data_IF_655173975932
#
_entry.id   IF_655173975932
#
_cell.length_a   1.000
_cell.length_b   1.000
_cell.length_c   1.000
_cell.angle_alpha   90.00
_cell.angle_beta   90.00
_cell.angle_gamma   90.00
#
_symmetry.space_group_name_H-M   'P 1'
#
loop_
_entity.id
_entity.type
_entity.pdbx_description
1 polymer ?
#
# COMPACT_ATOMS: atom_id res chain seq x y z
N UNK A 1 20.83 27.37 -35.81
CA UNK A 1 21.58 26.87 -34.74
C UNK A 1 20.09 25.97 -33.63
N UNK A 2 19.49 25.17 -34.45
CA UNK A 2 18.52 25.12 -34.02
C UNK A 2 19.04 23.86 -33.22
N UNK A 3 18.73 23.03 -32.18
CA UNK A 3 18.25 21.64 -31.57
C UNK A 3 18.19 21.80 -30.24
N UNK A 4 17.17 20.83 -29.32
CA UNK A 4 17.02 20.43 -28.18
C UNK A 4 16.34 21.20 -26.83
N UNK A 5 15.35 22.08 -26.90
CA UNK A 5 14.49 21.82 -25.72
C UNK A 5 13.79 20.61 -25.79
N UNK A 6 13.85 19.45 -26.48
CA UNK A 6 12.62 18.53 -26.37
C UNK A 6 13.18 17.29 -25.20
N UNK A 7 12.07 17.47 -24.47
CA UNK A 7 11.82 16.09 -23.20
C UNK A 7 12.39 16.67 -21.69
N UNK A 8 11.45 17.39 -21.16
CA UNK A 8 10.88 17.66 -19.63
C UNK A 8 9.33 17.22 -19.91
N UNK A 9 9.02 16.05 -20.54
CA UNK A 9 7.39 15.32 -20.05
C UNK A 9 7.45 15.29 -18.47
N UNK A 10 6.93 16.39 -18.34
CA UNK A 10 6.55 16.24 -17.11
C UNK A 10 5.27 15.02 -17.04
N UNK A 11 5.95 13.82 -15.95
CA UNK A 11 4.85 12.86 -15.89
C UNK A 11 3.54 13.25 -14.55
N UNK A 12 2.79 13.26 -15.37
CA UNK A 12 1.57 13.53 -14.24
C UNK A 12 1.47 12.43 -13.55
N UNK A 13 2.13 12.86 -11.86
CA UNK A 13 1.95 11.73 -11.40
C UNK A 13 0.64 11.82 -10.63
N UNK A 14 -0.68 12.32 -10.94
CA UNK A 14 -2.17 12.03 -11.02
C UNK A 14 -2.04 10.67 -11.15
N UNK A 15 -2.16 9.71 -12.00
CA UNK A 15 -2.17 8.46 -12.05
C UNK A 15 -1.27 7.95 -10.76
N UNK A 16 -0.17 7.62 -10.30
CA UNK A 16 0.36 7.54 -8.93
C UNK A 16 0.08 7.43 -8.00
N UNK A 17 -0.58 8.71 -7.91
CA UNK A 17 -1.69 9.02 -6.86
C UNK A 17 -2.89 8.20 -6.20
N UNK A 18 -3.44 7.97 -7.56
CA UNK A 18 -4.74 7.04 -7.68
C UNK A 18 -4.50 5.55 -7.44
N UNK A 19 -3.17 5.09 -8.00
CA UNK A 19 -2.65 4.09 -7.45
C UNK A 19 -2.45 3.64 -5.86
N UNK A 20 -2.26 4.33 -5.35
CA UNK A 20 -1.70 4.25 -4.13
C UNK A 20 -2.75 4.51 -3.77
N UNK A 21 -4.21 5.42 -3.44
CA UNK A 21 -5.16 5.35 -2.98
C UNK A 21 -5.84 4.07 -3.15
N UNK A 22 -5.86 3.56 -3.70
CA UNK A 22 -6.69 2.41 -4.60
C UNK A 22 -6.38 1.12 -3.75
N UNK A 23 -4.76 0.97 -3.81
CA UNK A 23 -4.56 -0.19 -3.39
C UNK A 23 -4.37 0.24 -1.66
N UNK A 24 -4.31 1.05 -1.02
CA UNK A 24 -4.72 1.33 0.30
C UNK A 24 -6.13 0.95 0.91
N UNK A 25 -6.60 1.71 -0.18
CA UNK A 25 -8.53 1.49 0.17
C UNK A 25 -8.58 -0.48 -0.02
N UNK A 26 -8.41 -1.02 -0.70
CA UNK A 26 -8.24 -2.56 -1.46
C UNK A 26 -7.70 -3.08 0.10
N UNK A 27 -6.18 -2.53 0.52
CA UNK A 27 -5.42 -3.64 1.68
C UNK A 27 -6.49 -3.35 3.05
N UNK A 28 -6.98 -2.33 3.00
CA UNK A 28 -8.03 -2.09 4.57
C UNK A 28 -9.18 -2.21 4.80
N UNK A 29 -9.95 -2.45 3.31
CA UNK A 29 -11.17 -3.61 3.10
C UNK A 29 -10.76 -4.70 3.62
N UNK A 30 -9.52 -5.69 3.08
CA UNK A 30 -9.54 -6.82 3.40
C UNK A 30 -8.44 -6.71 4.68
N UNK A 31 -8.18 -6.43 5.00
CA UNK A 31 -7.70 -5.70 6.72
C UNK A 31 -9.30 -5.98 7.14
N UNK A 32 -10.32 -5.31 6.96
CA UNK A 32 -11.28 -5.55 8.26
C UNK A 32 -12.05 -7.36 7.60
N UNK A 33 -12.11 -7.59 6.28
CA UNK A 33 -12.32 -8.56 6.32
C UNK A 33 -11.70 -9.71 6.78
N UNK A 34 -10.22 -9.87 6.31
CA UNK A 34 -9.69 -11.03 6.57
C UNK A 34 -8.45 -10.74 7.51
N UNK A 35 -7.89 -11.35 8.34
CA UNK A 35 -7.01 -10.31 9.50
C UNK A 35 -5.76 -10.79 9.09
N UNK A 36 -5.60 -11.32 7.59
CA UNK A 36 -3.77 -11.41 6.80
C UNK A 36 -3.63 -10.83 5.89
N UNK A 37 -3.22 -9.97 5.65
CA UNK A 37 -3.21 -8.66 4.74
C UNK A 37 -1.75 -8.30 4.73
N UNK A 38 -1.19 -7.50 3.77
CA UNK A 38 0.30 -7.69 3.13
C UNK A 38 0.87 -6.49 4.30
N UNK A 39 0.24 -5.06 4.43
CA UNK A 39 0.33 -4.31 5.33
C UNK A 39 0.74 -4.93 6.61
N UNK A 40 -0.41 -5.82 7.09
CA UNK A 40 -0.01 -6.63 8.79
C UNK A 40 1.09 -7.47 9.15
N UNK A 41 1.17 -8.05 7.35
CA UNK A 41 2.32 -8.54 7.64
C UNK A 41 3.76 -8.37 7.38
N UNK A 42 3.45 -7.02 6.53
CA UNK A 42 5.06 -6.27 7.06
C UNK A 42 5.54 -5.32 8.29
N UNK A 43 3.99 -5.22 8.73
CA UNK A 43 3.92 -4.81 10.20
C UNK A 43 4.49 -5.81 11.12
N UNK A 44 3.89 -7.16 11.12
CA UNK A 44 4.62 -8.17 12.24
C UNK A 44 6.01 -8.47 11.84
N UNK A 45 6.66 -8.05 10.32
CA UNK A 45 7.82 -8.65 10.07
C UNK A 45 8.83 -7.61 10.86
N UNK A 46 8.39 -6.17 10.50
CA UNK A 46 8.88 -4.86 10.78
C UNK A 46 8.85 -5.14 12.85
N UNK A 47 7.82 -5.05 13.11
CA UNK A 47 7.63 -5.21 14.53
C UNK A 47 6.02 -6.26 14.80
N UNK A 48 6.75 -7.13 15.30
CA UNK A 48 5.79 -8.11 15.83
C UNK A 48 5.20 -7.86 17.17
N UNK A 49 3.71 -7.62 16.75
CA UNK A 49 2.88 -6.47 17.82
C UNK A 49 1.76 -8.12 18.35
N UNK A 50 1.84 -8.09 19.76
CA UNK A 50 1.54 -9.77 20.14
C UNK A 50 0.02 -9.47 20.33
N UNK A 51 -0.33 -7.70 20.11
CA UNK A 51 -1.95 -7.94 19.74
C UNK A 51 -2.74 -8.26 18.31
N UNK A 52 -1.66 -7.80 17.47
CA UNK A 52 -1.73 -8.36 16.20
C UNK A 52 -1.99 -10.14 16.15
N UNK A 53 -0.94 -11.11 17.21
CA UNK A 53 -1.22 -12.05 16.93
C UNK A 53 -2.06 -12.78 17.94
N UNK A 54 -2.99 -12.32 18.88
CA UNK A 54 -4.09 -12.62 19.62
C UNK A 54 -5.36 -12.10 18.40
N UNK A 55 -5.19 -10.75 18.17
CA UNK A 55 -5.81 -10.84 16.76
C UNK A 55 -6.60 -11.81 15.87
N UNK A 56 -5.35 -11.91 14.99
CA UNK A 56 -4.84 -13.34 14.62
C UNK A 56 -5.68 -14.66 14.84
N UNK A 57 -5.06 -14.70 16.00
CA UNK A 57 -5.83 -16.12 16.70
C UNK A 57 -7.29 -16.35 17.07
N UNK A 58 -7.91 -15.11 17.26
CA UNK A 58 -9.36 -14.76 17.43
C UNK A 58 -10.44 -15.56 16.65
N UNK A 59 -9.49 -14.81 15.18
CA UNK A 59 -10.76 -15.24 14.02
C UNK A 59 -10.27 -16.44 13.03
N UNK A 60 -9.66 -17.33 13.49
CA UNK A 60 -9.65 -19.06 13.49
C UNK A 60 -10.47 -20.00 14.54
#
# INVERSE_FOLDING_TARGET
MTVNSVLIRRSSVHGLRYSIILFVVIELLLLFWIRDNLTLNIIMLVYPLKVIKDWQMMGH
#
